data_IF_897078524270
#
_entry.id   IF_897078524270
#
_cell.length_a   1.000
_cell.length_b   1.000
_cell.length_c   1.000
_cell.angle_alpha   90.00
_cell.angle_beta   90.00
_cell.angle_gamma   90.00
#
_symmetry.space_group_name_H-M   'P 1'
#
loop_
_entity.id
_entity.type
_entity.pdbx_description
1 polymer ?
#
# COMPACT_ATOMS: atom_id res chain seq x y z
N UNK A 1 -18.12 -9.80 7.42
CA UNK A 1 -17.34 -8.19 7.12
C UNK A 1 -16.69 -8.47 5.83
N UNK A 2 -16.76 -7.17 5.02
CA UNK A 2 -16.51 -7.65 3.72
C UNK A 2 -15.08 -6.69 3.61
N UNK A 3 -13.77 -7.10 2.62
CA UNK A 3 -12.78 -6.33 2.67
C UNK A 3 -12.28 -6.06 1.23
N UNK A 4 -12.60 -4.93 0.81
CA UNK A 4 -12.27 -4.16 -0.46
C UNK A 4 -11.06 -4.27 -1.05
N UNK A 5 -10.48 -5.34 -2.15
CA UNK A 5 -9.00 -5.40 -2.86
C UNK A 5 -9.31 -4.96 -3.98
N UNK A 6 -8.01 -4.19 -4.16
CA UNK A 6 -8.02 -3.82 -5.92
C UNK A 6 -6.96 -4.78 -6.51
N UNK A 7 -7.44 -4.93 -7.55
CA UNK A 7 -6.87 -5.91 -8.46
C UNK A 7 -6.39 -5.37 -9.77
N UNK A 8 -5.04 -5.23 -10.11
CA UNK A 8 -4.36 -4.53 -10.94
C UNK A 8 -4.10 -5.78 -12.44
N UNK A 9 -4.84 -5.27 -13.68
CA UNK A 9 -5.00 -5.98 -14.74
C UNK A 9 -4.48 -4.97 -15.99
N UNK A 10 -3.32 -5.43 -16.61
CA UNK A 10 -3.19 -4.62 -17.76
C UNK A 10 -3.96 -4.92 -19.00
N UNK A 11 -4.68 -3.82 -19.51
CA UNK A 11 -5.54 -4.05 -20.61
C UNK A 11 -4.33 -4.19 -22.18
N UNK A 12 -4.93 -5.15 -23.19
CA UNK A 12 -4.75 -5.21 -24.52
C UNK A 12 -5.19 -4.13 -25.18
N UNK A 13 -4.44 -3.12 -25.74
CA UNK A 13 -5.46 -2.28 -26.58
C UNK A 13 -4.53 -1.92 -27.69
N UNK A 14 -5.26 -1.76 -29.07
CA UNK A 14 -4.80 -1.44 -30.61
C UNK A 14 -4.17 0.26 -30.29
N UNK A 15 -3.90 0.73 -31.09
CA UNK A 15 -4.00 1.96 -31.90
C UNK A 15 -4.66 2.94 -31.68
N UNK A 16 -6.16 2.29 -32.18
CA UNK A 16 -7.32 3.17 -32.14
C UNK A 16 -8.27 3.40 -31.00
N UNK A 17 -8.05 1.89 -30.38
CA UNK A 17 -8.32 1.74 -28.65
C UNK A 17 -7.42 2.85 -27.63
N UNK A 18 -6.23 3.20 -27.90
CA UNK A 18 -5.49 3.76 -27.56
C UNK A 18 -5.67 5.30 -27.52
N UNK A 19 -6.06 5.46 -29.11
CA UNK A 19 -6.57 7.36 -28.96
C UNK A 19 -7.89 6.96 -28.58
N UNK A 20 -8.84 6.48 -28.48
CA UNK A 20 -10.64 6.29 -27.73
C UNK A 20 -9.71 6.81 -26.21
N UNK A 21 -8.73 5.98 -25.36
CA UNK A 21 -8.67 6.05 -23.93
C UNK A 21 -7.83 7.50 -23.85
N UNK A 22 -6.94 7.82 -24.45
CA UNK A 22 -5.91 9.12 -24.67
C UNK A 22 -7.11 10.67 -24.08
N UNK A 23 -7.70 10.29 -25.55
CA UNK A 23 -9.23 11.47 -25.87
C UNK A 23 -9.63 11.67 -24.16
N UNK A 24 -9.96 10.21 -23.74
CA UNK A 24 -11.06 10.09 -22.61
C UNK A 24 -10.26 10.74 -20.99
N UNK A 25 -8.83 10.11 -21.00
CA UNK A 25 -8.13 10.46 -20.04
C UNK A 25 -7.77 12.11 -20.15
N UNK A 26 -7.75 12.53 -21.36
CA UNK A 26 -7.38 14.41 -21.22
C UNK A 26 -8.71 14.64 -20.81
N UNK A 27 -10.34 15.06 -21.55
CA UNK A 27 -11.18 15.30 -21.22
C UNK A 27 -11.30 15.31 -19.87
N UNK A 28 -11.36 14.37 -19.10
CA UNK A 28 -11.88 13.93 -17.71
C UNK A 28 -10.56 14.72 -16.42
N UNK A 29 -9.21 14.84 -17.56
CA UNK A 29 -8.56 15.56 -16.46
C UNK A 29 -8.74 17.00 -16.86
N UNK A 30 -8.82 17.93 -18.21
CA UNK A 30 -9.13 18.82 -18.12
C UNK A 30 -10.51 19.56 -16.98
N UNK A 31 -11.90 18.58 -17.17
CA UNK A 31 -13.25 18.62 -16.33
C UNK A 31 -12.79 18.17 -15.12
N UNK A 32 -11.58 17.63 -14.87
CA UNK A 32 -11.47 17.73 -13.23
C UNK A 32 -10.43 19.33 -13.18
N UNK A 33 -9.82 19.50 -13.20
CA UNK A 33 -9.29 20.72 -13.06
C UNK A 33 -10.06 21.96 -13.61
N UNK A 34 -10.89 22.41 -14.68
CA UNK A 34 -11.88 23.08 -14.55
C UNK A 34 -13.02 23.44 -13.64
N UNK A 35 -13.48 22.29 -13.14
CA UNK A 35 -14.18 21.85 -11.68
C UNK A 35 -13.74 22.68 -11.01
N UNK A 36 -12.34 22.24 -10.67
CA UNK A 36 -11.51 22.69 -9.16
C UNK A 36 -10.90 24.26 -9.23
N UNK A 37 -11.06 24.89 -10.74
CA UNK A 37 -10.70 26.07 -10.43
C UNK A 37 -12.19 27.05 -10.22
N UNK A 38 -12.89 26.55 -11.31
CA UNK A 38 -14.26 27.62 -11.83
C UNK A 38 -15.35 27.30 -10.32
N UNK A 39 -14.90 26.52 -9.06
CA UNK A 39 -16.26 26.28 -7.79
C UNK A 39 -15.10 26.93 -6.83
N UNK A 40 -15.57 27.71 -5.60
CA UNK A 40 -15.29 27.57 -4.82
C UNK A 40 -14.70 26.51 -3.76
N UNK A 41 -13.13 26.52 -3.43
CA UNK A 41 -12.54 25.78 -2.83
C UNK A 41 -13.27 24.64 -1.80
N UNK A 42 -14.27 26.11 -1.04
CA UNK A 42 -15.30 25.83 0.61
C UNK A 42 -15.87 24.23 0.14
N UNK A 43 -16.44 24.16 -1.62
CA UNK A 43 -17.30 23.01 -1.82
C UNK A 43 -16.64 21.75 -1.76
N UNK A 44 -16.96 20.90 -0.55
CA UNK A 44 -16.27 19.90 -0.58
C UNK A 44 -17.42 18.56 -0.99
N UNK A 45 -18.47 18.96 -1.16
CA UNK A 45 -19.76 17.95 -1.36
C UNK A 45 -19.81 17.80 -2.77
N UNK A 46 -19.81 16.54 -2.85
CA UNK A 46 -20.06 16.24 -4.20
C UNK A 46 -21.07 16.10 -4.86
N UNK A 47 -22.69 16.39 -4.26
CA UNK A 47 -23.76 16.57 -4.76
C UNK A 47 -23.48 18.02 -5.15
N UNK A 48 -23.51 18.90 -4.36
CA UNK A 48 -23.65 20.76 -5.16
C UNK A 48 -22.57 20.92 -5.72
N UNK A 49 -21.22 19.90 -6.03
CA UNK A 49 -20.31 20.55 -7.12
C UNK A 49 -20.92 20.13 -8.43
N UNK A 50 -21.76 18.74 -8.44
CA UNK A 50 -22.85 18.19 -9.31
C UNK A 50 -23.40 19.32 -9.81
N UNK A 51 -24.63 19.67 -9.10
CA UNK A 51 -25.80 20.39 -9.37
C UNK A 51 -25.10 21.96 -10.18
N UNK A 52 -23.78 22.30 -9.79
CA UNK A 52 -22.84 23.36 -9.65
C UNK A 52 -22.57 23.42 -11.39
N UNK A 53 -21.99 22.02 -11.55
CA UNK A 53 -20.93 21.88 -12.87
C UNK A 53 -21.82 20.47 -13.85
N UNK A 54 -22.39 20.23 -13.92
CA UNK A 54 -22.81 19.08 -14.43
C UNK A 54 -22.75 18.86 -16.06
N UNK A 55 -24.14 20.04 -16.25
CA UNK A 55 -24.23 20.42 -17.87
C UNK A 55 -23.48 21.09 -18.49
N UNK A 56 -22.40 22.08 -17.71
CA UNK A 56 -20.82 22.53 -18.02
C UNK A 56 -19.93 21.41 -18.68
N UNK A 57 -20.04 20.77 -17.95
CA UNK A 57 -19.13 19.39 -17.61
C UNK A 57 -18.97 18.70 -19.15
N UNK A 58 -20.32 18.60 -19.51
CA UNK A 58 -21.41 17.52 -19.98
C UNK A 58 -20.98 18.22 -21.73
N UNK A 59 -21.26 19.69 -21.85
CA UNK A 59 -21.31 20.84 -22.78
C UNK A 59 -19.60 20.66 -23.34
N UNK A 60 -18.51 21.28 -22.46
CA UNK A 60 -17.25 21.41 -22.77
C UNK A 60 -16.39 20.46 -22.89
N UNK A 61 -16.53 19.03 -22.33
CA UNK A 61 -15.65 18.04 -22.59
C UNK A 61 -16.28 16.73 -22.91
N UNK A 62 -17.63 16.82 -23.60
CA UNK A 62 -18.20 15.56 -24.21
C UNK A 62 -18.61 14.26 -23.20
N UNK A 63 -17.99 14.58 -22.11
CA UNK A 63 -18.61 13.25 -20.48
C UNK A 63 -19.61 13.14 -21.21
N UNK A 64 -20.02 11.54 -20.60
CA UNK A 64 -21.37 11.43 -19.98
C UNK A 64 -21.71 11.12 -18.94
N UNK A 65 -22.97 11.27 -18.64
CA UNK A 65 -23.40 11.82 -17.70
C UNK A 65 -22.54 10.99 -15.92
N UNK A 66 -22.55 9.56 -16.23
CA UNK A 66 -21.91 9.07 -15.29
C UNK A 66 -20.35 9.53 -15.13
N UNK A 67 -19.94 9.50 -16.11
CA UNK A 67 -18.48 10.45 -15.71
C UNK A 67 -18.38 11.78 -15.63
N UNK A 68 -19.45 12.69 -16.10
CA UNK A 68 -19.24 14.00 -15.18
C UNK A 68 -19.50 13.95 -14.08
N UNK A 69 -20.17 13.31 -13.36
CA UNK A 69 -20.41 12.75 -12.08
C UNK A 69 -19.87 12.12 -11.12
N UNK A 70 -18.84 11.44 -12.27
CA UNK A 70 -17.36 11.08 -11.39
C UNK A 70 -15.97 12.08 -11.11
N UNK A 71 -16.32 13.11 -12.01
CA UNK A 71 -15.45 14.22 -12.36
C UNK A 71 -15.93 15.09 -10.71
N UNK A 72 -16.94 15.17 -10.73
CA UNK A 72 -17.54 15.97 -9.72
C UNK A 72 -16.98 15.34 -7.91
N UNK A 73 -17.66 14.38 -7.42
CA UNK A 73 -17.15 12.86 -6.90
C UNK A 73 -15.14 13.30 -6.60
N UNK A 74 -14.57 13.03 -7.83
CA UNK A 74 -13.17 13.07 -7.59
C UNK A 74 -12.58 14.54 -6.82
N UNK A 75 -13.00 15.44 -7.14
CA UNK A 75 -12.85 16.98 -6.85
C UNK A 75 -13.19 17.40 -5.78
N UNK A 76 -14.51 16.86 -4.68
CA UNK A 76 -14.78 16.66 -3.72
C UNK A 76 -13.79 15.86 -2.89
N UNK A 77 -13.63 14.53 -3.24
CA UNK A 77 -12.72 13.73 -2.20
C UNK A 77 -10.82 14.91 -2.25
N UNK A 78 -11.01 14.98 -3.43
CA UNK A 78 -9.56 15.66 -3.52
C UNK A 78 -9.12 16.83 -2.49
N UNK A 79 -10.16 18.00 -2.68
CA UNK A 79 -10.77 18.85 -1.69
C UNK A 79 -10.73 18.74 -0.10
N UNK A 80 -11.48 17.45 0.34
CA UNK A 80 -11.68 16.64 1.49
C UNK A 80 -9.95 16.93 1.86
N UNK A 81 -9.43 16.00 1.40
CA UNK A 81 -8.02 15.28 1.89
C UNK A 81 -6.79 16.53 1.82
N UNK A 82 -7.17 17.54 0.75
CA UNK A 82 -6.40 18.68 0.78
C UNK A 82 -6.83 19.59 2.11
N UNK A 83 -7.91 19.57 2.73
CA UNK A 83 -8.28 20.61 3.73
C UNK A 83 -7.88 19.79 4.74
N UNK A 84 -7.78 18.32 5.64
CA UNK A 84 -7.37 17.90 6.06
C UNK A 84 -5.55 18.10 6.38
N UNK A 85 -4.81 17.95 5.34
CA UNK A 85 -3.65 18.03 5.41
C UNK A 85 -3.12 19.54 5.10
N UNK A 86 -3.75 20.60 5.10
CA UNK A 86 -3.73 21.76 5.06
C UNK A 86 -3.07 22.37 3.89
N UNK A 87 -3.54 21.51 2.69
CA UNK A 87 -2.38 21.95 1.43
C UNK A 87 -3.41 22.14 0.16
N UNK A 88 -2.95 22.97 -0.85
CA UNK A 88 -4.04 23.39 -1.86
C UNK A 88 -3.87 21.99 -3.20
N UNK A 89 -5.58 21.74 -3.88
CA UNK A 89 -5.40 20.26 -4.50
C UNK A 89 -4.62 20.94 -5.59
N UNK A 90 -3.38 19.94 -5.88
CA UNK A 90 -3.10 19.55 -7.27
C UNK A 90 -3.34 19.68 -8.31
N UNK A 91 -3.03 20.47 -9.35
CA UNK A 91 -3.31 19.94 -10.69
C UNK A 91 -3.18 18.47 -11.17
N UNK A 92 -4.70 18.59 -11.52
CA UNK A 92 -5.14 16.88 -12.21
C UNK A 92 -4.36 16.47 -13.57
N UNK A 93 -3.64 15.40 -13.82
CA UNK A 93 -2.85 15.15 -14.70
C UNK A 93 -3.63 14.18 -15.68
N UNK A 94 -3.56 13.79 -17.12
CA UNK A 94 -4.39 13.01 -17.92
C UNK A 94 -3.71 11.40 -17.23
N UNK A 95 -4.26 11.01 -16.56
CA UNK A 95 -3.34 9.43 -16.09
C UNK A 95 -4.39 8.72 -15.51
N UNK A 96 -5.69 9.15 -15.12
CA UNK A 96 -6.74 7.88 -14.87
C UNK A 96 -8.05 8.77 -14.92
N UNK A 97 -8.94 7.27 -15.26
CA UNK A 97 -10.93 7.70 -14.80
C UNK A 97 -11.18 6.85 -13.97
N UNK A 98 -11.82 7.67 -12.97
CA UNK A 98 -12.70 6.69 -12.36
C UNK A 98 -13.77 6.27 -12.86
N UNK A 99 -14.65 5.22 -12.71
CA UNK A 99 -15.75 4.17 -13.12
C UNK A 99 -16.36 3.38 -12.13
N UNK A 100 -17.72 3.65 -12.56
CA UNK A 100 -18.75 3.08 -11.49
C UNK A 100 -19.37 1.87 -12.29
N UNK A 101 -20.61 1.05 -11.56
CA UNK A 101 -21.19 0.06 -12.31
C UNK A 101 -21.93 0.52 -13.39
N UNK A 102 -22.10 1.71 -13.89
CA UNK A 102 -23.00 2.22 -15.13
C UNK A 102 -21.99 2.62 -16.27
N UNK A 103 -20.98 2.66 -16.03
CA UNK A 103 -20.05 3.25 -16.69
C UNK A 103 -18.79 1.62 -17.61
N UNK A 104 -19.11 0.82 -16.62
CA UNK A 104 -17.77 -0.41 -16.57
C UNK A 104 -19.00 -1.83 -16.17
N UNK A 105 -17.84 -2.58 -16.67
CA UNK A 105 -18.69 -3.97 -16.44
C UNK A 105 -17.54 -4.87 -16.74
N UNK A 106 -17.28 -6.41 -15.72
CA UNK A 106 -16.52 -7.13 -16.64
C UNK A 106 -16.99 -8.35 -16.52
N UNK A 107 -16.72 -9.47 -17.68
CA UNK A 107 -16.92 -10.50 -17.89
C UNK A 107 -16.20 -11.18 -17.92
N UNK A 108 -16.42 -11.98 -16.95
CA UNK A 108 -15.52 -13.33 -16.62
C UNK A 108 -15.02 -14.46 -17.49
N UNK A 109 -15.97 -14.99 -18.58
CA UNK A 109 -16.54 -15.62 -19.54
C UNK A 109 -15.21 -15.75 -20.64
N UNK A 110 -14.53 -14.62 -21.03
CA UNK A 110 -13.89 -13.82 -22.14
C UNK A 110 -12.58 -13.01 -21.46
N UNK A 111 -12.32 -13.08 -20.38
CA UNK A 111 -11.96 -12.18 -19.27
C UNK A 111 -11.88 -10.44 -19.66
N UNK A 112 -12.68 -9.79 -20.36
CA UNK A 112 -12.91 -8.63 -20.41
C UNK A 112 -13.24 -7.99 -20.09
N UNK A 113 -13.10 -6.51 -20.33
CA UNK A 113 -13.45 -5.14 -19.88
C UNK A 113 -14.36 -4.03 -20.11
N UNK A 114 -15.73 -3.65 -20.06
CA UNK A 114 -16.31 -3.04 -21.35
C UNK A 114 -16.17 -1.40 -20.48
N UNK A 115 -15.92 -0.06 -21.09
CA UNK A 115 -15.39 0.86 -20.44
C UNK A 115 -16.09 2.08 -21.20
N UNK A 116 -16.67 3.13 -20.63
CA UNK A 116 -17.05 3.94 -21.59
C UNK A 116 -16.29 4.98 -21.80
N UNK A 117 -15.84 5.63 -22.83
CA UNK A 117 -15.05 6.24 -23.31
C UNK A 117 -15.64 7.54 -23.96
N UNK A 118 -15.13 8.57 -24.28
CA UNK A 118 -16.09 9.77 -25.01
C UNK A 118 -16.34 9.41 -26.44
N UNK A 119 -15.88 8.33 -26.54
CA UNK A 119 -16.73 7.96 -28.63
C UNK A 119 -17.24 6.92 -27.91
N UNK A 120 -18.12 6.57 -26.99
CA UNK A 120 -19.02 5.75 -26.76
C UNK A 120 -18.37 4.28 -25.70
N UNK A 121 -18.75 3.10 -25.66
CA UNK A 121 -18.89 1.86 -25.21
C UNK A 121 -17.63 1.03 -25.40
N UNK A 122 -16.30 0.93 -25.20
CA UNK A 122 -15.24 0.07 -25.70
C UNK A 122 -14.75 -0.99 -24.87
N UNK A 123 -14.76 -2.18 -25.66
CA UNK A 123 -14.51 -3.91 -24.84
C UNK A 123 -13.03 -3.84 -25.30
N UNK A 124 -12.24 -4.57 -23.75
CA UNK A 124 -10.95 -4.82 -23.45
C UNK A 124 -10.43 -6.08 -23.39
N UNK A 125 -9.76 -6.81 -23.80
CA UNK A 125 -8.94 -7.98 -23.45
C UNK A 125 -8.15 -7.60 -21.86
N UNK A 126 -8.46 -8.48 -21.11
CA UNK A 126 -6.99 -8.09 -20.13
C UNK A 126 -6.28 -9.02 -20.14
N UNK A 127 -4.55 -8.84 -20.00
CA UNK A 127 -3.75 -9.68 -20.04
C UNK A 127 -3.07 -9.66 -18.58
N UNK A 128 -3.75 -11.18 -18.03
CA UNK A 128 -3.74 -11.73 -16.79
C UNK A 128 -2.90 -12.58 -16.53
N UNK A 129 -2.41 -13.19 -15.45
CA UNK A 129 -1.94 -14.42 -14.87
C UNK A 129 -3.20 -14.67 -13.73
N UNK A 130 -2.46 -15.83 -13.19
CA UNK A 130 -2.96 -17.07 -12.51
C UNK A 130 -3.76 -16.42 -11.10
N UNK A 131 -2.88 -15.46 -10.62
CA UNK A 131 -3.21 -14.75 -9.52
C UNK A 131 -4.37 -13.85 -10.17
N UNK A 132 -4.34 -12.94 -10.78
CA UNK A 132 -5.68 -12.22 -11.24
C UNK A 132 -6.89 -12.84 -11.59
N UNK A 133 -6.29 -13.87 -12.28
CA UNK A 133 -7.78 -14.53 -12.24
C UNK A 133 -8.66 -15.34 -11.53
N UNK A 134 -7.85 -15.79 -10.45
CA UNK A 134 -8.09 -16.49 -9.03
C UNK A 134 -9.08 -15.79 -8.74
N UNK A 135 -8.65 -14.06 -8.27
CA UNK A 135 -9.26 -12.96 -7.45
C UNK A 135 -10.33 -12.58 -7.89
N UNK A 136 -10.62 -12.31 -9.88
CA UNK A 136 -11.64 -11.92 -10.56
C UNK A 136 -13.16 -13.18 -10.45
N UNK A 137 -12.34 -14.31 -10.45
CA UNK A 137 -13.27 -15.50 -10.36
C UNK A 137 -14.37 -15.47 -9.82
N UNK A 138 -15.78 -15.74 -10.28
CA UNK A 138 -16.98 -15.31 -9.57
C UNK A 138 -17.15 -14.07 -8.76
N UNK A 139 -16.61 -13.23 -9.51
CA UNK A 139 -16.65 -12.01 -8.91
C UNK A 139 -17.74 -10.90 -9.47
N UNK A 140 -18.37 -9.87 -9.34
CA UNK A 140 -19.13 -8.62 -9.40
C UNK A 140 -18.79 -7.40 -9.12
N UNK A 141 -17.76 -6.78 -9.76
CA UNK A 141 -17.13 -5.96 -9.65
C UNK A 141 -17.81 -4.40 -9.99
N UNK A 142 -18.61 -3.22 -9.14
CA UNK A 142 -19.08 -2.31 -9.40
C UNK A 142 -17.89 -1.22 -9.67
N UNK A 143 -17.03 -0.78 -8.95
CA UNK A 143 -15.89 -0.22 -9.50
C UNK A 143 -14.63 -0.36 -10.06
N UNK A 144 -13.88 0.72 -10.98
CA UNK A 144 -13.14 0.12 -11.38
C UNK A 144 -12.13 1.86 -11.66
N UNK A 145 -10.79 1.46 -12.01
CA UNK A 145 -10.16 3.13 -12.16
C UNK A 145 -9.23 2.42 -13.31
N UNK A 146 -9.46 3.34 -14.54
CA UNK A 146 -8.73 2.97 -15.46
C UNK A 146 -7.23 3.72 -15.25
N UNK A 147 -6.19 3.46 -15.42
CA UNK A 147 -4.42 4.45 -15.33
C UNK A 147 -3.77 4.14 -16.53
N UNK A 148 -3.64 5.25 -16.95
CA UNK A 148 -1.83 5.22 -18.32
C UNK A 148 -0.58 5.34 -17.72
N UNK A 149 0.21 4.57 -17.32
CA UNK A 149 1.55 4.22 -17.13
C UNK A 149 2.48 5.10 -17.82
N UNK A 150 3.49 5.37 -17.00
CA UNK A 150 4.34 6.48 -17.77
C UNK A 150 5.57 5.57 -19.17
N UNK A 151 4.92 4.03 -19.13
CA UNK A 151 5.61 3.71 -20.03
C UNK A 151 4.37 3.52 -21.31
N UNK A 152 3.22 4.48 -21.16
CA UNK A 152 2.34 4.35 -22.30
C UNK A 152 1.17 3.22 -21.96
N UNK A 153 1.51 2.14 -21.41
CA UNK A 153 0.77 1.34 -21.02
C UNK A 153 -0.60 1.31 -19.98
N UNK A 154 -1.73 0.98 -20.65
CA UNK A 154 -3.09 1.19 -20.11
C UNK A 154 -3.46 -0.07 -18.58
N UNK A 155 -3.86 -0.11 -17.73
CA UNK A 155 -3.78 -0.73 -16.84
C UNK A 155 -5.38 -1.19 -16.17
N UNK A 156 -6.06 -1.24 -15.68
CA UNK A 156 -7.12 -1.49 -15.29
C UNK A 156 -7.20 -1.70 -13.92
N UNK A 157 -7.63 -0.82 -12.30
CA UNK A 157 -7.48 -1.08 -11.43
C UNK A 157 -8.93 -1.41 -10.72
N UNK A 158 -8.96 -2.93 -10.54
CA UNK A 158 -10.82 -2.91 -10.34
C UNK A 158 -11.13 -3.72 -9.05
N UNK A 159 -11.87 -3.08 -8.47
CA UNK A 159 -12.10 -3.03 -7.21
C UNK A 159 -13.33 -3.92 -6.81
N UNK A 160 -12.51 -5.09 -6.11
CA UNK A 160 -13.67 -6.54 -5.54
C UNK A 160 -13.68 -6.64 -4.29
N UNK A 161 -15.05 -6.80 -3.59
CA UNK A 161 -15.15 -7.39 -2.55
C UNK A 161 -15.36 -8.53 -2.43
N UNK A 162 -14.76 -8.59 -1.08
CA UNK A 162 -14.50 -10.72 -0.76
C UNK A 162 -15.28 -10.50 0.80
N UNK A 163 -16.29 -11.22 0.91
CA UNK A 163 -16.40 -11.72 2.63
C UNK A 163 -15.18 -12.16 3.05
N UNK A 164 -15.32 -11.99 4.09
CA UNK A 164 -14.26 -12.40 5.22
C UNK A 164 -14.70 -13.09 6.34
N UNK A 165 -14.06 -14.71 6.24
CA UNK A 165 -14.56 -15.37 7.06
C UNK A 165 -14.52 -14.89 8.30
N UNK A 166 -15.55 -15.34 9.47
CA UNK A 166 -15.07 -15.12 10.78
C UNK A 166 -14.06 -15.70 11.35
N UNK A 167 -12.88 -14.43 12.40
CA UNK A 167 -11.70 -14.75 13.10
C UNK A 167 -11.82 -16.19 13.98
N UNK A 168 -11.42 -16.83 13.86
CA UNK A 168 -11.03 -18.31 14.80
C UNK A 168 -10.70 -16.94 16.55
N UNK A 169 -11.76 -18.35 17.22
CA UNK A 169 -11.13 -17.62 18.06
C UNK A 169 -10.28 -18.58 19.31
N UNK A 170 -8.84 -18.19 19.05
CA UNK A 170 -7.46 -19.78 19.23
C UNK A 170 -6.82 -18.64 20.44
N UNK A 171 -6.54 -20.11 21.41
CA UNK A 171 -5.76 -19.06 22.62
C UNK A 171 -4.31 -18.60 22.54
N UNK A 172 -3.69 -19.20 21.44
CA UNK A 172 -1.88 -19.10 20.87
C UNK A 172 -1.72 -17.93 20.54
N UNK A 173 -0.90 -17.30 20.74
CA UNK A 173 -0.76 -15.83 20.29
C UNK A 173 0.76 -16.69 19.00
N UNK A 174 1.01 -16.03 18.49
CA UNK A 174 2.27 -15.73 18.00
C UNK A 174 2.65 -14.60 17.80
N UNK A 175 3.64 -14.24 18.18
CA UNK A 175 4.45 -12.61 18.79
C UNK A 175 5.07 -12.31 17.27
N UNK A 176 5.11 -11.34 16.99
CA UNK A 176 6.35 -10.82 15.47
C UNK A 176 6.69 -9.36 15.61
N UNK A 177 8.00 -9.06 16.31
CA UNK A 177 8.67 -8.32 16.47
C UNK A 177 8.91 -7.79 14.77
N UNK A 178 8.91 -6.23 14.64
CA UNK A 178 9.09 -5.58 13.05
C UNK A 178 10.80 -4.69 13.51
N UNK A 179 11.58 -5.11 12.89
CA UNK A 179 12.49 -4.49 13.23
C UNK A 179 13.00 -4.26 11.68
N UNK A 180 14.49 -3.42 11.96
CA UNK A 180 15.28 -2.71 11.14
C UNK A 180 16.68 -3.33 10.38
N UNK A 181 16.58 -4.35 11.37
CA UNK A 181 18.23 -5.12 10.99
C UNK A 181 17.22 -6.48 10.38
N UNK A 182 17.02 -7.17 11.47
CA UNK A 182 15.84 -8.11 10.90
C UNK A 182 14.42 -7.81 10.03
N UNK A 183 13.85 -7.64 9.71
CA UNK A 183 12.65 -7.13 8.80
C UNK A 183 11.28 -7.68 9.97
N UNK A 184 11.49 -9.07 10.15
CA UNK A 184 10.32 -9.71 11.19
C UNK A 184 11.44 -10.86 11.47
N UNK A 185 10.61 -10.78 13.02
CA UNK A 185 11.05 -12.48 14.10
C UNK A 185 9.93 -12.77 14.79
N UNK A 186 9.89 -13.67 14.62
CA UNK A 186 8.32 -14.72 14.93
C UNK A 186 8.97 -14.67 16.86
N UNK A 187 7.96 -15.87 17.41
CA UNK A 187 8.15 -16.22 18.43
C UNK A 187 8.09 -17.53 18.66
N UNK A 188 8.06 -18.00 17.37
CA UNK A 188 8.61 -19.10 17.08
C UNK A 188 9.86 -19.57 16.18
N UNK A 189 10.70 -18.62 15.86
CA UNK A 189 12.03 -18.64 16.03
C UNK A 189 12.40 -18.36 14.14
N UNK A 190 11.06 -17.81 13.40
CA UNK A 190 11.33 -17.61 12.36
C UNK A 190 11.79 -16.17 11.84
N UNK A 191 12.78 -16.09 10.88
CA UNK A 191 13.72 -14.81 10.98
C UNK A 191 13.83 -14.37 9.45
N UNK A 192 13.48 -12.91 9.15
CA UNK A 192 13.60 -12.28 7.71
C UNK A 192 14.31 -11.09 8.22
N UNK A 193 15.73 -11.84 7.91
CA UNK A 193 16.76 -10.66 7.49
C UNK A 193 16.24 -9.32 6.75
N UNK A 194 17.26 -8.21 7.06
CA UNK A 194 17.11 -7.00 6.17
C UNK A 194 18.29 -7.04 5.65
N UNK A 195 19.23 -7.78 5.95
CA UNK A 195 20.62 -7.73 4.67
C UNK A 195 20.36 -7.03 2.93
N UNK A 196 19.94 -8.50 2.88
CA UNK A 196 19.43 -8.17 1.11
C UNK A 196 18.72 -7.03 0.79
N UNK A 197 17.63 -6.33 1.18
CA UNK A 197 17.39 -5.18 1.42
C UNK A 197 17.85 -4.01 1.44
N UNK A 198 18.78 -3.92 2.47
CA UNK A 198 19.88 -2.61 2.81
C UNK A 198 20.96 -2.49 1.69
N UNK A 199 21.14 -4.23 1.24
CA UNK A 199 22.34 -3.93 -0.18
C UNK A 199 21.21 -3.54 -0.94
N UNK A 200 20.41 -3.90 -1.68
CA UNK A 200 20.23 -3.17 -2.67
C UNK A 200 19.53 -2.04 -2.98
N UNK A 201 19.33 -1.59 -1.19
CA UNK A 201 18.92 0.06 -1.00
C UNK A 201 19.84 1.26 -1.26
N UNK A 202 21.15 0.02 -0.68
CA UNK A 202 22.39 1.22 -1.09
C UNK A 202 23.10 1.12 -2.12
N UNK A 203 22.89 0.27 -2.89
CA UNK A 203 23.00 0.12 -4.50
C UNK A 203 22.36 1.04 -5.13
N UNK A 204 21.29 1.09 -5.07
CA UNK A 204 20.25 1.91 -5.86
C UNK A 204 20.39 3.62 -5.18
N UNK A 205 20.96 3.73 -3.81
CA UNK A 205 20.85 5.27 -3.73
C UNK A 205 22.51 5.61 -3.96
N UNK A 206 23.72 4.67 -4.42
CA UNK A 206 24.65 5.13 -5.01
C UNK A 206 24.26 5.26 -6.14
N UNK A 207 23.99 4.39 -6.98
CA UNK A 207 23.77 4.40 -8.49
C UNK A 207 22.81 5.92 -8.65
N UNK A 208 22.10 6.12 -8.16
CA UNK A 208 21.05 7.40 -8.15
C UNK A 208 22.00 8.90 -7.68
N UNK A 209 23.08 8.74 -7.02
CA UNK A 209 23.65 9.89 -6.77
C UNK A 209 24.79 9.86 -7.88
N UNK A 210 25.44 9.11 -8.58
CA UNK A 210 26.37 9.25 -9.37
C UNK A 210 25.52 9.74 -10.58
N UNK A 211 24.01 9.01 -11.33
CA UNK A 211 23.55 9.55 -12.55
C UNK A 211 22.40 11.18 -12.15
N UNK A 212 22.33 11.60 -10.85
CA UNK A 212 22.34 13.18 -10.45
C UNK A 212 23.18 13.70 -10.88
N UNK A 213 24.19 13.60 -10.28
CA UNK A 213 25.44 14.30 -10.73
C UNK A 213 25.69 14.90 -11.96
N UNK A 214 26.14 13.79 -12.66
CA UNK A 214 26.29 13.79 -14.12
C UNK A 214 24.96 14.31 -14.93
N UNK A 215 23.82 14.18 -14.44
CA UNK A 215 23.03 14.76 -14.88
C UNK A 215 22.86 16.42 -14.95
N UNK A 216 23.56 16.69 -13.90
CA UNK A 216 23.47 18.09 -13.49
C UNK A 216 24.90 18.78 -14.09
N UNK A 217 25.96 18.13 -13.85
CA UNK A 217 26.90 18.92 -14.87
C UNK A 217 27.32 18.31 -16.00
N UNK A 218 26.93 17.42 -16.77
CA UNK A 218 27.45 16.93 -18.02
C UNK A 218 27.02 17.74 -19.49
N UNK A 219 27.36 17.14 -20.37
CA UNK A 219 27.08 17.85 -21.78
C UNK A 219 25.69 17.46 -21.72
N UNK A 220 25.03 18.19 -22.62
CA UNK A 220 23.57 18.11 -23.06
C UNK A 220 22.80 16.54 -23.53
N UNK A 221 23.55 15.70 -24.38
CA UNK A 221 23.47 14.74 -24.23
C UNK A 221 23.89 13.48 -23.28
N UNK A 222 24.60 14.08 -22.32
CA UNK A 222 25.17 12.96 -21.02
C UNK A 222 23.77 13.12 -20.02
N UNK A 223 23.53 14.55 -20.18
CA UNK A 223 22.21 14.76 -19.29
C UNK A 223 21.35 13.98 -19.29
N UNK A 224 20.68 14.20 -21.08
CA UNK A 224 19.67 13.54 -20.86
C UNK A 224 19.51 11.94 -21.18
N UNK A 225 20.71 11.18 -21.07
CA UNK A 225 20.78 10.04 -21.47
C UNK A 225 20.95 9.73 -19.31
N UNK A 226 21.51 10.20 -18.73
CA UNK A 226 21.47 10.10 -17.61
C UNK A 226 20.21 10.65 -16.87
N UNK A 227 19.49 11.50 -17.00
CA UNK A 227 17.44 11.54 -16.69
C UNK A 227 17.06 10.24 -17.47
N UNK A 228 17.28 9.79 -18.12
CA UNK A 228 16.35 8.73 -18.87
C UNK A 228 16.36 8.00 -17.92
N UNK A 229 18.32 7.14 -17.87
CA UNK A 229 18.53 5.99 -16.60
C UNK A 229 17.62 6.72 -15.70
N UNK A 230 17.75 7.74 -15.15
CA UNK A 230 17.03 7.67 -13.56
C UNK A 230 15.41 7.51 -13.34
N UNK A 231 14.62 8.18 -14.46
CA UNK A 231 13.45 7.32 -14.95
C UNK A 231 13.24 5.89 -14.98
N UNK A 232 14.06 5.33 -15.65
CA UNK A 232 13.94 3.46 -15.62
C UNK A 232 14.50 3.25 -14.64
N UNK A 233 15.16 4.02 -13.46
CA UNK A 233 15.43 3.86 -11.90
C UNK A 233 14.11 3.57 -10.81
N UNK A 234 13.52 4.51 -11.58
CA UNK A 234 12.37 4.86 -10.75
C UNK A 234 11.29 3.52 -10.29
N UNK A 235 11.57 3.71 -8.82
CA UNK A 235 10.10 2.44 -8.09
C UNK A 235 11.11 1.41 -8.07
N UNK A 236 11.98 0.92 -8.96
CA UNK A 236 12.55 -0.42 -8.84
C UNK A 236 12.74 -1.07 -7.33
N UNK A 237 13.44 -0.03 -6.72
CA UNK A 237 13.49 -0.44 -4.87
C UNK A 237 12.10 -0.30 -4.16
N UNK A 238 11.13 0.33 -4.51
CA UNK A 238 10.38 0.26 -3.99
C UNK A 238 9.39 -0.87 -4.72
N UNK A 239 9.31 -1.23 -5.81
CA UNK A 239 8.78 -2.61 -6.04
C UNK A 239 9.29 -3.91 -5.34
N UNK A 240 10.89 -4.32 -5.05
CA UNK A 240 11.44 -5.17 -4.87
C UNK A 240 11.43 -5.12 -3.08
N UNK A 241 11.28 -4.50 -2.33
CA UNK A 241 10.85 -3.74 -1.54
C UNK A 241 9.50 -5.01 -0.78
N UNK A 242 8.40 -3.97 -1.93
CA UNK A 242 7.05 -4.48 -1.79
C UNK A 242 6.56 -5.95 -1.83
N UNK A 243 7.51 -6.40 -3.14
CA UNK A 243 7.78 -7.88 -3.29
C UNK A 243 8.02 -8.73 -1.42
N UNK A 244 8.89 -8.13 -1.04
CA UNK A 244 9.74 -8.98 0.22
C UNK A 244 9.33 -9.10 1.39
N UNK A 245 7.93 -7.45 1.23
CA UNK A 245 6.99 -7.46 2.11
C UNK A 245 5.98 -8.85 2.13
N UNK A 246 5.34 -8.72 0.86
CA UNK A 246 4.44 -9.67 0.34
C UNK A 246 4.75 -11.24 0.54
N UNK A 247 6.03 -11.35 0.28
CA UNK A 247 6.43 -12.72 1.00
C UNK A 247 6.46 -13.41 2.06
N UNK A 248 7.29 -12.25 2.78
CA UNK A 248 7.66 -12.15 4.51
C UNK A 248 6.02 -12.14 4.76
N UNK A 249 4.61 -11.25 4.63
CA UNK A 249 3.73 -11.74 5.40
C UNK A 249 2.65 -12.95 4.81
N UNK A 250 3.05 -13.18 3.60
CA UNK A 250 2.66 -14.56 3.26
C UNK A 250 3.05 -15.58 3.97
N UNK A 251 4.71 -15.80 4.48
CA UNK A 251 4.92 -16.65 5.38
C UNK A 251 4.77 -16.53 6.75
N UNK A 252 4.43 -15.48 7.14
CA UNK A 252 3.80 -15.03 8.65
C UNK A 252 2.26 -15.68 8.75
N UNK A 253 1.20 -15.34 8.00
CA UNK A 253 -0.02 -15.72 7.86
C UNK A 253 -0.11 -17.34 7.95
N UNK A 254 0.78 -17.80 6.98
CA UNK A 254 0.85 -19.30 6.58
C UNK A 254 1.44 -20.06 7.76
N UNK A 255 2.41 -19.86 8.64
CA UNK A 255 2.65 -20.31 9.37
C UNK A 255 1.52 -20.48 10.95
N UNK A 256 1.20 -18.96 11.29
CA UNK A 256 -0.24 -18.89 12.19
C UNK A 256 -1.03 -19.43 11.55
N UNK A 257 -1.65 -19.96 10.54
CA UNK A 257 -2.67 -20.73 9.75
C UNK A 257 -2.03 -22.47 10.62
N UNK A 258 -1.26 -22.74 10.04
CA UNK A 258 -0.92 -24.40 10.18
C UNK A 258 -0.78 -24.29 12.12
N UNK A 259 -0.17 -23.22 12.75
CA UNK A 259 -0.62 -23.69 14.10
C UNK A 259 -2.09 -23.40 14.81
N UNK A 260 -2.70 -23.27 14.31
CA UNK A 260 -3.90 -22.71 14.83
C UNK A 260 -3.81 -21.67 16.26
N UNK A 261 -3.01 -20.68 15.36
CA UNK A 261 -2.95 -19.16 16.22
C UNK A 261 -3.15 -17.95 15.81
N UNK A 262 -3.46 -16.94 16.51
CA UNK A 262 -3.67 -15.25 16.40
C UNK A 262 -2.31 -14.54 16.24
N UNK A 263 -2.43 -13.69 15.65
CA UNK A 263 -0.79 -12.55 15.43
C UNK A 263 -0.62 -11.46 16.56
N UNK A 264 0.23 -11.75 17.21
CA UNK A 264 0.38 -10.38 17.90
C UNK A 264 1.44 -9.41 17.27
N UNK A 265 1.06 -8.16 16.93
CA UNK A 265 1.92 -7.20 16.44
C UNK A 265 1.92 -6.17 17.51
N UNK A 266 3.40 -5.36 17.28
CA UNK A 266 3.68 -4.13 17.62
C UNK A 266 3.02 -2.55 17.08
N UNK A 267 1.80 -2.02 18.19
CA UNK A 267 1.52 -0.69 17.39
C UNK A 267 2.48 0.37 16.85
N UNK A 268 3.27 0.33 15.75
CA UNK A 268 4.66 1.36 15.80
C UNK A 268 3.51 2.31 14.79
N UNK A 269 2.26 2.79 15.21
CA UNK A 269 1.81 4.17 14.36
C UNK A 269 2.66 5.39 15.49
N UNK A 270 3.26 6.59 14.39
CA UNK A 270 3.65 7.41 14.61
C UNK A 270 5.59 7.27 15.68
N UNK A 271 5.97 6.01 15.51
CA UNK A 271 7.01 5.88 15.45
C UNK A 271 8.40 7.05 14.54
N UNK A 272 7.87 6.99 13.47
CA UNK A 272 8.41 7.57 12.66
C UNK A 272 9.00 8.74 13.01
N UNK A 273 8.08 9.78 13.49
CA UNK A 273 7.72 11.00 13.99
C UNK A 273 8.92 11.21 15.42
N UNK A 274 8.64 10.19 16.44
CA UNK A 274 9.78 9.91 17.50
C UNK A 274 10.83 9.59 17.69
N UNK A 275 11.17 8.88 16.35
CA UNK A 275 12.46 8.42 16.17
C UNK A 275 13.39 9.63 15.31
N UNK A 276 12.80 10.52 14.43
CA UNK A 276 13.41 11.69 13.83
C UNK A 276 13.93 13.04 15.01
N UNK A 277 12.80 12.71 16.01
CA UNK A 277 13.54 13.68 17.07
C UNK A 277 14.79 13.25 17.91
N UNK A 278 15.33 12.58 17.99
CA UNK A 278 16.70 12.13 18.05
C UNK A 278 17.88 12.43 16.93
N UNK A 279 18.61 13.17 17.46
CA UNK A 279 20.08 13.68 16.60
C UNK A 279 20.90 11.94 16.03
N UNK A 280 20.60 12.22 14.50
CA UNK A 280 21.04 11.03 13.68
C UNK A 280 21.48 11.70 12.57
N UNK A 281 22.85 10.70 12.17
CA UNK A 281 23.29 10.42 10.97
C UNK A 281 22.42 10.91 9.58
N UNK A 282 22.74 11.42 8.55
CA UNK A 282 22.10 11.43 7.64
C UNK A 282 21.62 10.06 6.65
N UNK A 283 22.73 8.79 7.09
CA UNK A 283 22.06 7.61 6.60
C UNK A 283 21.39 7.18 7.50
N UNK A 284 21.93 6.82 8.94
CA UNK A 284 20.34 6.34 9.63
C UNK A 284 19.03 7.08 9.32
N UNK A 285 18.98 8.28 9.55
CA UNK A 285 17.76 8.69 9.02
C UNK A 285 16.66 8.19 7.68
N UNK A 286 17.84 8.27 7.01
CA UNK A 286 17.37 7.44 5.30
C UNK A 286 16.94 6.45 5.70
N UNK A 287 17.92 5.45 6.07
CA UNK A 287 17.59 3.86 6.17
C UNK A 287 16.50 3.70 7.34
N UNK A 288 16.12 4.79 8.66
CA UNK A 288 14.85 4.50 9.33
C UNK A 288 13.70 4.95 8.61
N UNK A 289 13.69 6.00 7.57
CA UNK A 289 12.80 6.43 6.74
C UNK A 289 12.14 5.33 6.03
N UNK A 290 13.13 5.31 5.32
CA UNK A 290 12.98 4.49 4.19
C UNK A 290 12.58 2.27 4.63
N UNK A 291 12.15 2.22 5.82
CA UNK A 291 11.51 1.50 6.35
C UNK A 291 10.04 1.28 6.26
N UNK A 292 9.68 0.26 5.56
CA UNK A 292 8.42 -0.21 5.00
C UNK A 292 7.55 -0.92 6.17
N UNK A 293 7.84 -0.96 7.59
CA UNK A 293 7.01 -1.83 8.87
C UNK A 293 5.49 -1.64 8.31
N UNK A 294 4.98 0.07 8.34
CA UNK A 294 3.46 -0.10 7.89
C UNK A 294 3.09 -0.93 6.88
N UNK A 295 3.69 -0.96 5.41
CA UNK A 295 3.37 -1.95 4.55
C UNK A 295 3.27 -2.91 4.88
N UNK A 296 4.11 -3.86 5.79
CA UNK A 296 4.47 -5.06 6.21
C UNK A 296 3.06 -5.08 7.15
N UNK A 297 2.72 -4.41 7.85
CA UNK A 297 1.63 -4.50 8.86
C UNK A 297 0.42 -4.60 8.22
N UNK A 298 0.01 -3.89 6.78
CA UNK A 298 -1.25 -3.76 6.27
C UNK A 298 -1.10 -4.86 5.75
N UNK A 299 -0.21 -5.59 5.39
CA UNK A 299 0.40 -6.62 4.38
C UNK A 299 -0.22 -8.36 5.27
N UNK A 300 0.10 -8.09 6.30
CA UNK A 300 -0.01 -9.53 7.34
C UNK A 300 -1.58 -9.22 7.96
N UNK A 301 -2.29 -8.08 8.14
CA UNK A 301 -3.47 -7.50 8.09
C UNK A 301 -4.52 -8.24 7.48
N UNK A 302 -4.16 -7.53 6.21
CA UNK A 302 -5.53 -7.80 5.29
C UNK A 302 -5.19 -9.60 5.09
N UNK A 303 -4.23 -9.94 4.52
CA UNK A 303 -3.79 -11.50 4.51
C UNK A 303 -4.39 -12.59 5.52
N UNK A 304 -4.14 -12.52 7.04
CA UNK A 304 -4.92 -12.71 8.17
C UNK A 304 -6.32 -12.60 7.65
N UNK A 305 -6.78 -11.33 7.92
CA UNK A 305 -8.51 -11.17 8.01
C UNK A 305 -9.02 -12.13 6.64
N UNK A 306 -8.04 -12.31 5.83
CA UNK A 306 -8.53 -13.43 4.53
C UNK A 306 -8.87 -15.05 4.73
N UNK A 307 -7.99 -15.18 6.01
CA UNK A 307 -7.27 -16.48 6.30
C UNK A 307 -8.31 -16.60 7.64
N UNK A 308 -9.55 -15.64 8.00
CA UNK A 308 -10.08 -15.74 9.43
C UNK A 308 -9.09 -15.77 10.38
N UNK A 309 -8.11 -15.23 10.29
CA UNK A 309 -6.96 -15.41 11.87
C UNK A 309 -7.36 -13.50 12.33
N UNK A 310 -7.11 -13.99 13.32
CA UNK A 310 -7.30 -12.66 14.46
C UNK A 310 -6.22 -11.76 13.90
N UNK A 311 -6.33 -10.40 14.79
CA UNK A 311 -4.26 -9.68 14.49
C UNK A 311 -5.14 -9.09 15.69
N UNK A 312 -3.98 -8.78 16.84
CA UNK A 312 -3.91 -7.98 17.72
C UNK A 312 -2.59 -6.95 17.82
N UNK A 313 -3.12 -5.68 18.31
CA UNK A 313 -1.92 -4.76 18.27
C UNK A 313 -1.64 -4.33 20.03
N UNK A 314 -0.14 -4.59 19.81
CA UNK A 314 0.01 -4.75 21.40
C UNK A 314 1.29 -2.82 21.38
N UNK A 315 0.84 -2.20 22.21
CA UNK A 315 1.68 -1.42 22.80
C UNK A 315 3.30 -1.89 22.74
N UNK A 316 4.16 -0.76 22.03
CA UNK A 316 5.34 -0.91 21.58
C UNK A 316 6.68 -0.63 23.06
N UNK A 317 6.09 -0.08 24.22
CA UNK A 317 6.40 -0.12 25.32
C UNK A 317 6.81 -1.41 26.11
N UNK A 318 8.45 -1.12 26.14
CA UNK A 318 9.25 -2.06 27.31
C UNK A 318 9.33 -3.47 26.57
N UNK A 319 8.47 -3.45 24.85
CA UNK A 319 8.71 -5.31 24.57
C UNK A 319 10.28 -5.60 24.25
N UNK A 320 11.24 -4.79 23.96
CA UNK A 320 12.49 -4.69 23.66
C UNK A 320 13.47 -4.88 24.75
N UNK A 321 12.83 -4.69 26.24
CA UNK A 321 13.52 -4.30 27.12
C UNK A 321 12.87 -5.53 28.68
N UNK A 322 11.75 -6.14 28.19
CA UNK A 322 11.45 -6.83 29.21
C UNK A 322 11.38 -8.38 28.78
N UNK A 323 12.22 -9.60 29.97
CA UNK A 323 12.23 -10.51 29.85
C UNK A 323 10.72 -11.29 29.40
N UNK A 324 10.97 -12.22 28.78
CA UNK A 324 10.21 -13.20 28.00
C UNK A 324 9.51 -14.54 29.07
N UNK A 325 10.36 -14.63 30.12
CA UNK A 325 10.68 -15.72 31.09
C UNK A 325 9.86 -14.79 32.01
N UNK A 326 10.40 -14.33 32.59
CA UNK A 326 9.60 -13.59 34.16
C UNK A 326 9.35 -12.22 34.01
N UNK A 327 9.51 -11.53 33.15
CA UNK A 327 8.59 -10.42 32.64
C UNK A 327 9.36 -9.36 34.03
N UNK A 328 10.75 -9.63 33.62
CA UNK A 328 11.72 -8.01 34.90
C UNK A 328 12.10 -7.16 33.39
N UNK A 329 12.25 -6.62 33.92
CA UNK A 329 13.39 -5.94 32.94
C UNK A 329 14.69 -5.88 33.00
N UNK A 330 15.31 -6.35 31.68
CA UNK A 330 16.76 -6.91 31.78
C UNK A 330 17.58 -5.41 30.25
N UNK A 331 18.65 -5.83 30.33
CA UNK A 331 19.71 -5.26 29.21
C UNK A 331 19.95 -5.87 27.81
N UNK A 332 19.80 -5.25 27.13
CA UNK A 332 19.19 -5.32 25.42
C UNK A 332 20.85 -4.54 24.90
N UNK A 333 21.45 -5.63 24.71
CA UNK A 333 23.12 -5.29 23.64
C UNK A 333 22.80 -5.59 22.33
N UNK A 334 22.07 -4.62 21.25
CA UNK A 334 21.82 -4.98 19.73
C UNK A 334 20.82 -6.30 19.83
N UNK A 335 21.75 -7.37 19.08
CA UNK A 335 20.87 -8.54 18.90
C UNK A 335 20.95 -9.61 20.69
N UNK A 336 22.26 -8.96 21.29
CA UNK A 336 21.60 -9.68 22.47
C UNK A 336 20.57 -9.22 23.51
N UNK A 337 19.91 -10.37 24.31
CA UNK A 337 19.24 -9.79 25.29
C UNK A 337 19.60 -10.69 26.81
N UNK A 338 19.79 -9.69 27.46
CA UNK A 338 20.18 -10.53 29.33
C UNK A 338 19.20 -10.21 29.89
N UNK A 339 18.56 -10.79 31.19
CA UNK A 339 17.45 -10.68 31.80
C UNK A 339 18.14 -10.60 33.24
N UNK A 340 18.22 -9.22 33.83
CA UNK A 340 18.68 -9.28 35.36
C UNK A 340 18.70 -9.61 36.32
N UNK A 341 17.45 -10.30 36.70
CA UNK A 341 16.91 -11.10 37.48
C UNK A 341 17.73 -12.27 37.83
N UNK A 342 18.52 -12.61 39.01
CA UNK A 342 19.03 -13.37 39.45
C UNK A 342 18.74 -14.47 39.51
N UNK A 343 17.01 -14.89 39.91
CA UNK A 343 16.20 -16.01 39.75
C UNK A 343 15.94 -16.72 38.19
N UNK A 344 15.81 -15.71 37.37
CA UNK A 344 15.78 -16.06 35.83
C UNK A 344 17.68 -16.52 34.62
N UNK A 345 18.46 -15.67 35.30
CA UNK A 345 19.33 -15.49 34.66
C UNK A 345 19.31 -15.16 32.37
N UNK A 346 17.97 -15.73 32.13
CA UNK A 346 17.95 -15.89 30.80
C UNK A 346 18.61 -14.79 29.86
N UNK A 347 19.11 -15.64 28.39
CA UNK A 347 20.14 -14.81 28.31
C UNK A 347 19.81 -15.44 26.29
N UNK A 348 19.48 -15.16 25.53
CA UNK A 348 19.47 -15.23 24.16
C UNK A 348 19.53 -14.01 23.34
N UNK A 349 18.89 -14.35 22.05
CA UNK A 349 18.68 -13.11 20.70
C UNK A 349 17.38 -12.43 21.36
N UNK A 350 17.82 -11.08 21.36
CA UNK A 350 16.99 -9.80 21.41
C UNK A 350 15.58 -10.17 20.52
N UNK A 351 15.43 -9.92 19.58
CA UNK A 351 14.50 -9.78 18.59
C UNK A 351 13.58 -11.08 18.79
N UNK A 352 14.20 -12.15 19.31
CA UNK A 352 13.26 -13.60 19.69
C UNK A 352 12.76 -13.31 21.16
N UNK A 353 13.07 -12.50 21.91
CA UNK A 353 12.76 -12.58 23.09
C UNK A 353 11.58 -11.30 23.03
N UNK A 354 12.02 -9.99 22.02
CA UNK A 354 10.91 -9.45 21.52
C UNK A 354 9.42 -9.99 21.45
N UNK A 355 9.61 -10.88 20.41
CA UNK A 355 8.47 -11.73 19.65
C UNK A 355 8.11 -12.53 20.68
N UNK A 356 8.44 -13.08 21.66
CA UNK A 356 8.03 -13.78 22.67
C UNK A 356 7.08 -12.61 23.34
N UNK A 357 7.91 -11.23 24.08
CA UNK A 357 6.86 -10.87 24.89
C UNK A 357 5.75 -10.21 24.30
N UNK A 358 5.69 -9.92 23.12
CA UNK A 358 4.25 -9.52 22.23
C UNK A 358 3.76 -10.40 22.11
N UNK A 359 3.77 -11.97 22.05
CA UNK A 359 3.15 -13.07 21.78
C UNK A 359 2.36 -12.85 23.44
N UNK A 360 3.09 -12.96 24.34
CA UNK A 360 2.38 -12.99 25.97
C UNK A 360 1.58 -11.65 25.99
N UNK A 361 2.21 -10.30 25.62
CA UNK A 361 1.03 -9.03 25.47
C UNK A 361 -0.57 -9.14 25.16
N UNK A 362 -0.35 -10.06 23.45
CA UNK A 362 -1.16 -10.18 23.18
C UNK A 362 -2.48 -11.19 23.48
N UNK A 363 -1.56 -12.10 23.91
CA UNK A 363 -2.66 -13.24 24.68
C UNK A 363 -3.33 -12.68 25.50
N UNK A 364 -2.80 -11.83 26.65
CA UNK A 364 -3.11 -11.21 27.73
C UNK A 364 -4.62 -10.31 27.14
N UNK A 365 -4.11 -9.43 25.86
CA UNK A 365 -5.38 -8.59 25.59
C UNK A 365 -6.43 -9.94 25.17
N UNK A 366 -6.37 -10.42 23.96
CA UNK A 366 -7.00 -11.37 23.87
C UNK A 366 -8.07 -11.89 24.58
N UNK A 367 -7.99 -12.26 26.13
CA UNK A 367 -8.58 -13.10 27.02
C UNK A 367 -9.93 -11.60 27.35
N UNK A 368 -9.46 -10.56 27.66
CA UNK A 368 -10.10 -8.81 27.35
C UNK A 368 -10.98 -8.76 26.89
N UNK A 369 -11.24 -9.16 25.58
CA UNK A 369 -11.60 -8.91 24.43
C UNK A 369 -13.01 -9.92 24.40
N UNK A 370 -13.16 -10.71 24.60
CA UNK A 370 -14.22 -11.92 24.90
C UNK A 370 -15.20 -11.75 26.07
N UNK A 371 -15.48 -10.68 26.21
CA UNK A 371 -16.13 -10.65 27.43
C UNK A 371 -17.89 -9.73 26.79
#
# INVERSE_FOLDING_TARGET
MTQTLTISCKLKVSEAQAAKLDATLDAFAQALNWVNQSTPEKVVNAVKLHSLCYYEIRARFGLSSNLAGQVCRRVAGSRKVAKQKNRPVKAFKAGFVTYDARIFSFREKDWTVSLTTVEGQERFELAMGNYQRGMLAGTHPKAATLVKRQDGSYYIQICVEHDLPEPQNTPKAIGVDLGRTDIAHTSEGDNWSGQQLSRVRDHYSRLRAVLQRKASKGTRSSRRRCRQLLQRLSGRERRFQTWVNHCISKAIVSRVQATHSFIALEDLTGIRERVNQQPRSKTERRRSNSWAFYQLRQFVQYKAARAGIRVVLVPPACSSQTCHQCLWIGQRERKRFRCVNPACGWEGDADYNGANVIALLGAGRGAVGAG
#
